data_IF_982633578560
#
_entry.id   IF_982633578560
#
_cell.length_a   1.000
_cell.length_b   1.000
_cell.length_c   1.000
_cell.angle_alpha   90.00
_cell.angle_beta   90.00
_cell.angle_gamma   90.00
#
_symmetry.space_group_name_H-M   'P 1'
#
loop_
_entity.id
_entity.type
_entity.pdbx_description
1 polymer ?
#
# COMPACT_ATOMS: atom_id res chain seq x y z
N UNK A 1 -24.38 1.11 12.88
CA UNK A 1 -25.05 2.23 12.39
C UNK A 1 -24.49 3.71 12.81
N UNK A 2 -23.06 4.11 12.80
CA UNK A 2 -22.97 5.49 12.96
C UNK A 2 -23.42 6.40 11.64
N UNK A 3 -24.27 7.17 11.71
CA UNK A 3 -24.98 8.27 10.69
C UNK A 3 -23.91 8.88 10.74
N UNK A 4 -23.43 8.86 9.69
CA UNK A 4 -22.05 10.62 9.11
C UNK A 4 -23.16 11.70 9.85
N UNK A 5 -22.68 12.60 10.47
CA UNK A 5 -22.88 14.09 10.71
C UNK A 5 -23.14 15.02 9.68
N UNK A 6 -24.31 15.33 8.91
CA UNK A 6 -24.06 15.71 7.06
C UNK A 6 -23.69 17.16 7.60
N UNK A 7 -23.04 18.20 8.94
CA UNK A 7 -22.78 19.47 9.22
C UNK A 7 -21.42 19.48 9.36
N UNK A 8 -20.11 20.00 8.82
CA UNK A 8 -19.29 20.77 8.98
C UNK A 8 -17.92 20.20 8.55
N UNK A 9 -17.22 19.17 7.91
CA UNK A 9 -16.56 18.84 6.77
C UNK A 9 -16.45 19.79 5.33
N UNK A 10 -15.72 20.75 5.57
CA UNK A 10 -15.30 21.51 4.65
C UNK A 10 -14.25 20.48 3.95
N UNK A 11 -14.99 19.33 2.81
CA UNK A 11 -14.41 17.99 2.01
C UNK A 11 -13.33 19.51 0.75
N UNK A 12 -12.53 19.17 1.41
CA UNK A 12 -11.68 20.17 -0.02
C UNK A 12 -11.93 19.07 -0.98
N UNK A 13 -11.80 18.76 -2.13
CA UNK A 13 -11.45 18.23 -3.79
C UNK A 13 -9.75 17.81 -2.99
N UNK A 14 -8.94 17.04 -3.43
CA UNK A 14 -7.70 16.96 -2.78
C UNK A 14 -7.44 15.81 -3.91
N UNK A 15 -6.49 15.52 -5.31
CA UNK A 15 -5.93 14.99 -5.96
C UNK A 15 -4.26 14.27 -5.56
N UNK A 16 -4.28 12.74 -6.30
CA UNK A 16 -3.20 12.32 -6.76
C UNK A 16 -2.39 13.46 -8.48
N UNK A 17 -1.66 13.85 -8.58
CA UNK A 17 -1.36 14.24 -9.50
C UNK A 17 -0.17 13.89 -10.52
N UNK A 18 0.50 13.04 -9.64
CA UNK A 18 1.33 12.66 -10.35
C UNK A 18 2.37 11.63 -8.78
N UNK A 19 2.74 10.54 -9.86
CA UNK A 19 4.10 9.60 -8.95
C UNK A 19 4.74 8.58 -10.01
N UNK A 20 5.92 8.48 -8.62
CA UNK A 20 7.03 7.88 -9.67
C UNK A 20 7.37 6.70 -8.18
N UNK A 21 8.32 5.80 -9.07
CA UNK A 21 8.58 4.89 -8.61
C UNK A 21 9.92 4.13 -8.95
N UNK A 22 10.93 3.48 -8.35
CA UNK A 22 11.94 2.95 -8.69
C UNK A 22 11.98 1.76 -9.18
N UNK A 23 12.84 1.35 -10.38
CA UNK A 23 12.90 0.05 -10.27
C UNK A 23 12.96 -1.14 -9.49
N UNK A 24 12.20 -1.83 -9.13
CA UNK A 24 12.35 -2.99 -7.86
C UNK A 24 12.87 -3.87 -7.98
N UNK A 25 14.07 -4.21 -7.39
CA UNK A 25 14.94 -5.46 -7.37
C UNK A 25 15.32 -5.56 -6.05
N UNK A 26 15.55 -6.64 -6.07
CA UNK A 26 16.17 -7.90 -4.71
C UNK A 26 17.19 -6.64 -4.01
N UNK A 27 17.56 -6.52 -4.66
CA UNK A 27 19.19 -5.65 -3.55
C UNK A 27 19.59 -4.26 -4.21
N UNK A 28 19.80 -3.95 -3.71
CA UNK A 28 20.43 -2.38 -4.42
C UNK A 28 21.59 -2.07 -3.67
N UNK A 29 22.84 -1.22 -4.24
CA UNK A 29 23.30 -0.77 -3.60
C UNK A 29 23.67 0.48 -3.14
N UNK A 30 22.25 1.42 -3.60
CA UNK A 30 21.85 2.51 -2.99
C UNK A 30 21.09 2.77 -1.94
N UNK A 31 21.74 3.90 -1.52
CA UNK A 31 21.19 4.41 -0.35
C UNK A 31 19.68 4.82 -0.42
N UNK A 32 19.19 4.62 1.30
CA UNK A 32 17.38 5.19 0.97
C UNK A 32 17.59 6.41 0.53
N UNK A 33 18.37 7.76 0.92
CA UNK A 33 18.36 9.60 0.34
C UNK A 33 18.63 8.82 -1.38
N UNK A 34 19.47 8.09 -2.24
CA UNK A 34 19.20 7.82 -3.22
C UNK A 34 18.12 7.49 -4.20
N UNK A 35 17.28 6.48 -3.18
CA UNK A 35 16.41 5.61 -3.68
C UNK A 35 15.18 6.98 -3.77
N UNK A 36 15.25 7.57 -2.55
CA UNK A 36 14.09 8.73 -2.43
C UNK A 36 14.40 10.04 -3.32
N UNK A 37 15.38 10.38 -3.64
CA UNK A 37 15.94 11.57 -4.25
C UNK A 37 15.46 11.16 -5.58
N UNK A 38 15.59 9.90 -6.49
CA UNK A 38 14.99 9.36 -7.48
C UNK A 38 13.82 9.48 -7.87
N UNK A 39 13.06 9.25 -7.03
CA UNK A 39 11.55 9.16 -7.50
C UNK A 39 10.96 10.72 -7.03
N UNK A 40 11.68 11.63 -6.18
CA UNK A 40 10.90 12.99 -5.52
C UNK A 40 11.64 13.81 -7.40
N UNK A 41 12.79 13.09 -7.61
CA UNK A 41 13.41 13.93 -8.97
C UNK A 41 12.31 14.05 -10.00
N UNK A 42 11.71 12.35 -10.42
CA UNK A 42 11.16 12.00 -11.19
C UNK A 42 9.57 12.56 -11.37
N UNK A 43 9.21 12.48 -10.20
CA UNK A 43 7.61 12.87 -9.79
C UNK A 43 7.57 14.48 -9.98
N UNK A 44 8.72 15.41 -9.63
CA UNK A 44 8.77 16.88 -10.22
C UNK A 44 9.02 17.12 -11.27
N UNK A 45 10.27 16.54 -11.91
CA UNK A 45 10.25 16.60 -13.33
C UNK A 45 8.81 16.63 -14.18
N UNK A 46 7.89 15.01 -13.90
CA UNK A 46 6.96 15.23 -14.75
C UNK A 46 5.92 16.27 -14.38
N UNK A 47 6.11 16.69 -13.70
CA UNK A 47 5.20 17.88 -12.95
C UNK A 47 5.82 19.16 -13.61
N UNK A 48 6.19 19.82 -14.14
CA UNK A 48 7.53 20.88 -13.94
C UNK A 48 7.41 21.44 -12.93
N UNK A 49 7.45 20.73 -11.25
CA UNK A 49 7.76 21.16 -10.48
C UNK A 49 8.76 21.27 -9.85
N UNK A 50 9.31 22.63 -8.84
CA UNK A 50 10.69 22.62 -8.24
C UNK A 50 10.09 21.77 -6.94
N UNK A 51 11.23 21.61 -5.89
CA UNK A 51 11.77 21.77 -4.41
C UNK A 51 10.63 23.02 -3.86
N UNK A 52 10.68 23.89 -4.33
CA UNK A 52 10.26 25.36 -4.05
C UNK A 52 8.71 25.61 -3.91
N UNK A 53 8.34 24.93 -4.84
CA UNK A 53 6.75 24.52 -4.56
C UNK A 53 6.15 23.71 -3.67
N UNK A 54 6.53 23.01 -2.98
CA UNK A 54 6.38 21.75 -2.07
C UNK A 54 5.55 22.82 -0.74
N UNK A 55 4.79 22.80 -0.26
CA UNK A 55 4.29 23.24 0.96
C UNK A 55 4.95 21.88 2.24
N UNK A 56 4.74 20.64 1.59
CA UNK A 56 4.40 19.53 2.89
C UNK A 56 5.17 18.38 1.71
N UNK A 57 6.16 17.47 3.08
CA UNK A 57 6.30 16.28 3.23
C UNK A 57 5.74 15.65 4.13
N UNK A 58 5.32 14.25 3.28
CA UNK A 58 5.63 12.78 4.34
C UNK A 58 6.08 11.48 3.76
N UNK A 59 6.72 11.32 4.75
CA UNK A 59 7.67 9.63 4.48
C UNK A 59 6.89 8.96 5.26
N UNK A 60 6.73 7.42 5.06
CA UNK A 60 6.08 6.14 4.99
C UNK A 60 7.55 5.07 5.47
N UNK A 61 8.37 5.18 6.33
CA UNK A 61 9.37 4.35 7.02
C UNK A 61 9.40 3.27 8.03
N UNK A 62 9.82 2.51 8.07
CA UNK A 62 10.43 1.50 9.47
C UNK A 62 11.91 1.67 9.30
N UNK A 63 12.12 1.73 10.70
CA UNK A 63 14.04 1.80 11.12
C UNK A 63 14.54 0.65 11.54
N UNK A 64 13.70 -0.36 11.87
CA UNK A 64 13.76 -1.36 11.99
C UNK A 64 14.39 -1.98 10.56
N UNK A 65 13.04 -2.01 9.25
CA UNK A 65 13.51 -2.58 8.16
C UNK A 65 14.56 -2.21 7.28
N UNK A 66 14.95 -0.98 7.58
CA UNK A 66 15.90 -0.03 6.82
C UNK A 66 16.93 -0.37 7.84
N UNK A 67 17.01 -0.64 8.76
CA UNK A 67 18.34 -1.04 9.59
C UNK A 67 19.46 0.55 9.84
N UNK A 68 18.19 1.79 10.00
CA UNK A 68 18.79 2.97 10.47
C UNK A 68 17.49 3.69 10.80
N UNK A 69 18.26 3.76 12.36
CA UNK A 69 17.65 4.47 13.51
C UNK A 69 17.46 6.21 12.90
N UNK A 70 16.07 6.75 13.13
CA UNK A 70 16.05 8.20 12.35
C UNK A 70 15.40 7.73 10.81
N UNK A 71 15.56 6.95 10.58
CA UNK A 71 15.41 6.60 9.07
C UNK A 71 14.53 8.38 8.52
N UNK A 72 13.32 8.81 8.47
CA UNK A 72 13.26 10.40 8.77
C UNK A 72 13.61 11.38 7.91
N UNK A 73 15.10 11.45 8.60
CA UNK A 73 16.22 12.19 8.32
C UNK A 73 16.40 11.92 6.69
N UNK A 74 16.19 10.70 6.44
CA UNK A 74 17.03 10.08 5.03
C UNK A 74 16.05 11.11 3.78
N UNK A 75 14.52 11.52 4.26
CA UNK A 75 13.86 12.08 3.68
C UNK A 75 13.77 13.20 3.58
N UNK A 76 14.38 14.14 4.27
CA UNK A 76 14.82 15.28 4.56
C UNK A 76 15.75 16.08 3.80
N UNK A 77 16.61 15.14 3.44
CA UNK A 77 18.01 15.35 2.73
C UNK A 77 17.80 15.06 1.14
N UNK A 78 17.15 13.84 1.06
CA UNK A 78 15.96 13.90 -0.07
C UNK A 78 15.73 14.90 -0.89
N UNK A 79 14.31 15.33 -0.58
CA UNK A 79 13.55 16.28 -0.76
C UNK A 79 14.03 17.38 -0.71
N UNK A 80 15.71 17.71 0.23
CA UNK A 80 15.86 19.21 0.12
C UNK A 80 15.38 20.33 0.81
N UNK A 81 15.25 20.09 2.00
CA UNK A 81 14.17 21.03 2.94
C UNK A 81 15.13 22.86 2.74
N UNK A 82 15.40 23.02 1.84
CA UNK A 82 15.44 24.53 1.22
C UNK A 82 14.50 24.99 0.28
N UNK A 83 13.98 25.90 0.62
CA UNK A 83 13.18 26.77 2.13
C UNK A 83 12.49 25.18 2.94
N UNK A 84 12.68 26.21 4.17
CA UNK A 84 12.43 25.41 5.09
C UNK A 84 11.16 24.80 4.53
N UNK A 85 10.65 23.52 5.33
CA UNK A 85 9.69 22.78 5.09
C UNK A 85 8.66 22.83 6.07
N UNK A 86 7.15 22.15 6.19
CA UNK A 86 6.81 21.48 6.91
C UNK A 86 7.40 19.92 6.50
N UNK A 87 7.14 19.31 7.57
CA UNK A 87 7.04 18.04 7.38
C UNK A 87 6.36 16.82 8.04
N UNK A 88 6.29 16.00 8.04
CA UNK A 88 5.87 14.48 8.90
C UNK A 88 6.36 13.18 8.59
N UNK A 89 6.32 12.24 9.50
CA UNK A 89 7.07 10.77 8.88
C UNK A 89 5.88 9.97 9.87
N UNK A 90 5.49 9.09 8.94
CA UNK A 90 4.71 7.53 9.77
C UNK A 90 5.69 6.33 9.63
N UNK A 91 5.44 6.09 11.02
CA UNK A 91 6.37 4.30 11.29
C UNK A 91 5.89 3.04 10.55
N UNK A 92 5.27 3.72 9.13
CA UNK A 92 4.57 2.66 8.64
C UNK A 92 4.67 2.85 6.98
N UNK A 93 3.61 2.08 6.31
CA UNK A 93 4.19 1.86 4.41
C UNK A 93 3.54 3.54 4.32
N UNK A 94 3.85 4.26 2.97
CA UNK A 94 4.09 5.05 2.55
C UNK A 94 2.48 5.77 2.47
N UNK A 95 1.71 4.82 2.06
CA UNK A 95 0.00 4.42 2.17
C UNK A 95 -0.74 5.89 3.54
N UNK A 96 0.24 5.27 4.30
CA UNK A 96 -0.45 6.07 5.42
C UNK A 96 0.63 7.10 6.10
N UNK A 97 1.35 7.63 5.14
CA UNK A 97 1.90 8.90 4.55
C UNK A 97 1.15 9.67 3.69
N UNK A 98 0.31 9.18 2.95
CA UNK A 98 -0.28 9.76 2.02
C UNK A 98 -1.60 10.08 2.75
N UNK A 99 -2.33 9.40 3.97
CA UNK A 99 -3.47 9.63 4.69
C UNK A 99 -3.34 10.73 5.32
N UNK A 100 -1.96 10.91 6.14
CA UNK A 100 -1.32 11.93 6.76
C UNK A 100 -1.23 13.61 5.93
N UNK A 101 -0.87 13.20 4.64
CA UNK A 101 -1.19 14.43 4.23
C UNK A 101 -2.29 14.74 3.40
N UNK A 102 -2.93 13.91 3.14
CA UNK A 102 -4.24 13.83 3.05
C UNK A 102 -5.02 15.42 3.96
N UNK A 103 -4.78 14.45 5.48
CA UNK A 103 -5.17 15.64 6.50
C UNK A 103 -4.76 16.75 6.31
N UNK A 104 -3.46 17.17 6.13
CA UNK A 104 -2.68 18.24 6.33
C UNK A 104 -3.38 18.90 5.09
N UNK A 105 -3.91 18.49 3.74
CA UNK A 105 -4.41 19.51 2.98
C UNK A 105 -5.51 19.64 3.55
N UNK A 106 -6.04 18.87 3.85
CA UNK A 106 -7.86 19.37 4.03
C UNK A 106 -8.06 20.57 5.19
N UNK A 107 -7.11 20.54 6.15
CA UNK A 107 -6.96 22.06 6.91
C UNK A 107 -6.73 23.31 6.20
N UNK A 108 -5.94 23.20 4.85
CA UNK A 108 -6.28 24.02 4.09
C UNK A 108 -5.30 25.43 4.05
N UNK A 109 -4.03 25.34 4.59
CA UNK A 109 -2.66 26.11 4.92
C UNK A 109 -1.45 25.73 3.65
N UNK A 110 -1.80 24.76 3.43
CA UNK A 110 -1.18 24.02 2.19
C UNK A 110 -1.74 24.02 0.64
N UNK A 111 -0.85 23.45 -0.24
CA UNK A 111 -2.05 23.77 -1.88
C UNK A 111 -1.12 21.98 -2.01
N UNK A 112 0.57 21.70 -2.16
CA UNK A 112 0.98 20.44 -2.99
C UNK A 112 1.71 19.99 -1.55
N UNK A 113 1.21 18.43 -1.66
CA UNK A 113 2.26 17.74 -0.85
C UNK A 113 3.10 16.52 -1.61
N UNK A 114 3.82 16.31 -1.39
CA UNK A 114 5.00 15.06 -1.38
C UNK A 114 4.84 14.26 -0.54
N UNK A 115 4.15 13.02 -1.01
CA UNK A 115 4.58 11.65 -0.51
C UNK A 115 5.07 10.55 -0.81
N UNK A 116 6.11 10.33 0.26
CA UNK A 116 6.85 9.32 -0.14
C UNK A 116 7.37 8.20 1.00
N UNK A 117 7.41 6.61 0.07
CA UNK A 117 7.48 5.89 1.23
C UNK A 117 8.73 5.12 0.17
N UNK A 118 10.03 4.29 1.75
CA UNK A 118 10.94 3.68 0.67
C UNK A 118 11.02 2.58 1.53
N UNK A 119 11.54 1.59 0.94
CA UNK A 119 12.06 0.39 1.03
C UNK A 119 12.85 -0.47 1.02
N UNK A 120 14.02 -0.12 1.70
CA UNK A 120 15.76 -1.04 1.51
C UNK A 120 15.36 -2.22 2.43
N UNK A 121 14.35 -3.04 2.17
CA UNK A 121 14.32 -4.31 3.07
C UNK A 121 15.09 -5.82 2.50
N UNK A 122 16.40 -5.24 1.71
CA UNK A 122 17.15 -6.54 2.00
C UNK A 122 18.10 -6.30 2.73
N UNK A 123 18.35 -5.02 3.73
CA UNK A 123 19.04 -4.71 4.15
C UNK A 123 18.54 -5.46 5.90
N UNK A 124 17.71 -5.01 6.20
CA UNK A 124 16.77 -5.77 7.68
C UNK A 124 17.02 -7.35 6.96
N UNK A 125 16.08 -8.04 8.11
CA UNK A 125 15.44 -9.47 8.12
C UNK A 125 14.46 -9.29 8.50
N UNK A 126 13.08 -9.21 7.54
CA UNK A 126 11.51 -9.04 8.30
C UNK A 126 11.34 -10.28 8.80
N UNK A 127 11.72 -11.81 8.30
CA UNK A 127 11.86 -12.47 9.19
C UNK A 127 12.07 -12.44 10.79
N UNK A 128 13.03 -11.87 11.10
CA UNK A 128 13.51 -11.89 12.45
C UNK A 128 12.77 -10.63 13.38
N UNK A 129 12.48 -9.65 12.40
CA UNK A 129 12.01 -7.85 12.85
C UNK A 129 10.71 -8.29 12.68
N UNK A 130 9.84 -8.66 12.54
CA UNK A 130 8.05 -8.86 12.77
C UNK A 130 7.93 -9.72 13.94
N UNK A 131 8.66 -10.96 13.80
CA UNK A 131 8.59 -11.52 15.54
C UNK A 131 8.39 -10.74 16.84
N UNK A 132 9.52 -9.47 16.82
CA UNK A 132 10.04 -8.44 17.65
C UNK A 132 8.57 -7.34 17.80
N UNK A 133 8.06 -7.15 17.34
CA UNK A 133 6.58 -6.59 17.21
C UNK A 133 5.33 -7.25 17.57
N UNK A 134 5.78 -8.71 18.00
CA UNK A 134 4.39 -9.28 18.41
C UNK A 134 4.72 -8.83 19.96
N UNK A 135 3.15 -9.35 20.63
CA UNK A 135 2.96 -9.54 21.87
C UNK A 135 4.25 -9.77 22.61
N UNK A 136 4.79 -9.47 23.53
CA UNK A 136 6.19 -10.47 23.83
C UNK A 136 5.81 -11.25 25.06
N UNK A 137 4.45 -11.47 25.85
CA UNK A 137 4.27 -12.18 26.71
C UNK A 137 3.38 -13.29 26.15
N UNK A 138 2.37 -14.00 24.59
CA UNK A 138 1.88 -15.03 24.74
C UNK A 138 2.54 -15.29 23.26
N UNK A 139 2.47 -14.10 22.30
CA UNK A 139 2.84 -14.20 20.93
C UNK A 139 4.39 -14.54 20.51
N UNK A 140 5.17 -13.33 20.48
CA UNK A 140 6.59 -13.46 20.72
C UNK A 140 7.23 -14.77 21.23
N UNK A 141 7.14 -15.79 22.57
CA UNK A 141 7.50 -16.77 22.94
C UNK A 141 7.32 -18.25 21.80
N UNK A 142 6.25 -18.18 20.98
CA UNK A 142 5.68 -18.85 20.09
C UNK A 142 6.87 -18.93 19.36
N UNK A 143 7.55 -18.31 19.42
CA UNK A 143 8.33 -17.82 17.76
C UNK A 143 7.59 -17.44 16.48
N UNK A 144 6.44 -17.87 16.23
CA UNK A 144 6.04 -17.58 15.15
C UNK A 144 6.46 -16.70 13.78
N UNK A 145 6.98 -16.68 12.89
CA UNK A 145 6.61 -15.72 11.88
C UNK A 145 6.44 -15.09 11.12
N UNK A 146 6.01 -14.54 10.59
CA UNK A 146 5.09 -13.75 9.14
C UNK A 146 4.70 -15.06 8.77
N UNK A 147 5.69 -16.03 7.95
CA UNK A 147 5.02 -16.84 7.09
C UNK A 147 4.32 -18.14 8.19
N UNK A 148 4.30 -18.14 9.55
CA UNK A 148 3.28 -19.18 10.01
C UNK A 148 1.95 -18.47 9.88
N UNK A 149 2.53 -16.75 10.09
CA UNK A 149 0.76 -16.32 10.53
C UNK A 149 0.26 -16.52 8.99
N UNK A 150 0.75 -15.86 7.95
CA UNK A 150 0.59 -16.46 6.87
C UNK A 150 0.01 -17.86 6.10
N UNK A 151 0.52 -19.00 6.69
CA UNK A 151 0.14 -20.54 6.69
C UNK A 151 -1.34 -20.35 7.83
N UNK A 152 -1.48 -20.17 8.76
CA UNK A 152 -2.49 -20.02 9.31
C UNK A 152 -3.48 -19.49 8.44
N UNK A 153 -3.60 -17.88 8.56
CA UNK A 153 -4.83 -17.69 7.47
C UNK A 153 -5.09 -18.38 6.31
N UNK A 154 -4.20 -19.04 5.26
CA UNK A 154 -4.35 -19.30 4.20
C UNK A 154 -5.08 -20.65 4.39
N UNK A 155 -4.85 -21.69 5.53
CA UNK A 155 -5.50 -22.92 6.14
C UNK A 155 -7.02 -22.35 6.93
N UNK A 156 -7.43 -21.23 7.48
CA UNK A 156 -8.68 -20.35 6.90
C UNK A 156 -9.16 -19.89 6.47
N UNK A 157 -8.82 -19.66 4.95
CA UNK A 157 -8.92 -18.67 3.89
C UNK A 157 -9.60 -20.62 3.28
N UNK A 158 -8.99 -21.63 2.54
CA UNK A 158 -9.23 -22.94 2.60
C UNK A 158 -10.32 -23.29 3.08
N UNK A 159 -10.22 -23.69 4.46
CA UNK A 159 -11.01 -24.19 5.29
C UNK A 159 -12.66 -23.60 4.70
N UNK A 160 -12.41 -22.09 4.91
CA UNK A 160 -13.99 -21.47 4.37
C UNK A 160 -14.23 -21.46 3.52
N UNK A 161 -13.30 -22.20 2.24
CA UNK A 161 -13.82 -22.61 1.00
C UNK A 161 -13.84 -21.19 -0.08
N UNK A 162 -12.68 -19.84 0.42
CA UNK A 162 -12.59 -18.96 -0.06
C UNK A 162 -11.66 -19.04 -1.22
N UNK A 163 -11.17 -20.05 -1.17
CA UNK A 163 -9.89 -20.54 -1.85
C UNK A 163 -9.15 -21.77 -1.83
N UNK A 164 -8.67 -22.30 -2.75
CA UNK A 164 -7.64 -23.62 -2.66
C UNK A 164 -6.53 -23.91 -3.38
N UNK A 165 -5.65 -24.35 -3.49
CA UNK A 165 -3.89 -24.04 -3.91
C UNK A 165 -4.18 -23.96 -5.08
N UNK A 166 -4.83 -24.29 -6.30
CA UNK A 166 -4.92 -23.88 -7.36
C UNK A 166 -5.21 -22.45 -7.77
N UNK A 167 -6.22 -22.02 -7.41
CA UNK A 167 -6.77 -20.53 -7.41
C UNK A 167 -5.90 -19.91 -7.05
N UNK A 168 -5.32 -20.26 -5.55
CA UNK A 168 -3.37 -19.27 -5.45
C UNK A 168 -2.54 -19.14 -6.27
N UNK A 169 -2.58 -20.61 -6.52
CA UNK A 169 -1.52 -20.63 -7.78
C UNK A 169 -1.53 -19.99 -9.26
N UNK A 170 -2.70 -19.66 -9.65
CA UNK A 170 -3.77 -18.77 -10.78
C UNK A 170 -3.36 -17.60 -10.13
N UNK A 171 -3.53 -16.76 -8.90
CA UNK A 171 -3.14 -15.89 -8.31
C UNK A 171 -1.89 -15.57 -8.62
N UNK A 172 -0.96 -16.16 -8.27
CA UNK A 172 0.28 -16.00 -8.79
C UNK A 172 1.20 -16.10 -9.86
N UNK A 173 0.59 -16.77 -10.98
CA UNK A 173 1.34 -16.77 -12.04
C UNK A 173 0.13 -15.51 -12.99
N UNK A 174 -0.94 -15.13 -12.41
CA UNK A 174 -1.59 -13.73 -12.96
C UNK A 174 -0.38 -12.58 -12.70
N UNK A 175 0.05 -12.28 -11.15
CA UNK A 175 0.99 -11.29 -10.61
C UNK A 175 2.16 -11.35 -11.24
N UNK A 176 2.49 -12.39 -11.76
CA UNK A 176 3.94 -12.60 -11.93
C UNK A 176 4.03 -12.45 -13.58
N UNK A 177 3.31 -12.88 -14.37
CA UNK A 177 2.98 -12.88 -15.45
C UNK A 177 3.93 -14.30 -16.31
N UNK A 178 4.30 -15.32 -15.60
CA UNK A 178 5.17 -16.11 -15.90
C UNK A 178 4.83 -17.62 -15.02
N UNK A 179 5.10 -19.07 -15.76
CA UNK A 179 5.07 -20.08 -14.67
C UNK A 179 3.86 -21.02 -15.26
N UNK A 180 3.72 -21.67 -14.92
CA UNK A 180 1.93 -23.08 -15.10
C UNK A 180 1.60 -23.53 -14.01
N UNK A 181 0.59 -23.32 -13.52
CA UNK A 181 -0.33 -23.61 -12.45
C UNK A 181 0.62 -24.83 -11.95
N UNK A 182 0.02 -25.67 -12.88
CA UNK A 182 0.21 -27.46 -12.63
C UNK A 182 1.55 -27.60 -12.26
N UNK A 183 2.77 -27.09 -12.13
CA UNK A 183 4.27 -26.84 -12.74
C UNK A 183 3.91 -26.35 -10.64
N UNK A 184 3.58 -25.09 -10.78
CA UNK A 184 3.84 -24.58 -9.09
C UNK A 184 3.30 -25.41 -8.15
N UNK A 185 2.54 -26.11 -8.49
CA UNK A 185 1.60 -26.85 -7.09
C UNK A 185 2.56 -28.08 -6.86
N UNK A 186 3.15 -28.72 -8.13
CA UNK A 186 4.25 -29.81 -7.72
C UNK A 186 5.23 -29.49 -7.00
N UNK A 187 5.76 -28.24 -7.11
CA UNK A 187 6.68 -27.79 -5.58
C UNK A 187 6.71 -28.33 -4.26
N UNK A 188 7.55 -28.27 -3.71
CA UNK A 188 7.15 -28.89 -2.36
C UNK A 188 6.37 -27.35 -1.16
N UNK A 189 5.94 -27.89 -0.16
CA UNK A 189 5.52 -26.58 0.62
C UNK A 189 6.88 -25.59 1.42
N UNK A 190 6.61 -24.55 0.92
CA UNK A 190 7.38 -23.66 1.88
C UNK A 190 6.99 -23.86 3.80
N UNK A 191 5.63 -23.75 4.03
CA UNK A 191 5.34 -24.11 5.13
C UNK A 191 3.65 -24.23 4.92
N UNK A 192 3.24 -25.10 4.34
CA UNK A 192 1.54 -25.89 4.55
C UNK A 192 1.10 -25.37 5.03
N UNK A 193 -0.66 -24.74 4.18
CA UNK A 193 -0.31 -24.92 2.48
C UNK A 193 0.23 -23.73 1.47
N UNK A 194 1.31 -22.97 2.03
CA UNK A 194 2.01 -22.15 1.21
C UNK A 194 3.51 -22.77 0.73
N UNK A 195 3.24 -22.28 -0.88
CA UNK A 195 4.54 -22.70 -1.95
C UNK A 195 5.31 -21.59 -1.98
N UNK A 196 6.66 -21.75 -2.39
CA UNK A 196 7.52 -21.12 -2.60
C UNK A 196 6.77 -19.52 -3.39
N UNK A 197 5.83 -20.24 -4.25
CA UNK A 197 4.89 -19.01 -5.53
C UNK A 197 3.57 -18.32 -4.67
N UNK A 198 3.23 -18.64 -3.57
CA UNK A 198 2.44 -18.02 -2.59
C UNK A 198 2.77 -16.85 -1.70
N UNK A 199 4.82 -16.38 -1.82
CA UNK A 199 5.15 -15.54 -0.63
C UNK A 199 5.60 -14.74 -1.72
N UNK A 200 5.73 -13.46 -0.96
CA UNK A 200 5.87 -12.19 -2.02
C UNK A 200 7.41 -12.28 -2.08
N UNK A 201 8.53 -11.62 -3.02
CA UNK A 201 9.85 -11.38 -2.89
C UNK A 201 10.15 -10.04 -1.68
N UNK A 202 11.19 -10.21 -1.26
CA UNK A 202 11.86 -9.19 -0.58
C UNK A 202 12.25 -8.66 -1.60
N UNK A 203 12.02 -7.71 -1.87
CA UNK A 203 12.65 -6.12 -2.92
C UNK A 203 12.58 -5.27 -2.02
N UNK A 204 14.18 -4.06 -3.00
CA UNK A 204 14.38 -2.69 -2.56
C UNK A 204 13.30 -1.83 -3.43
N UNK A 205 13.00 -0.80 -3.02
CA UNK A 205 12.69 0.41 -4.11
C UNK A 205 12.03 1.50 -2.94
N UNK A 206 11.79 2.42 -3.85
CA UNK A 206 10.93 3.68 -3.11
C UNK A 206 9.75 4.09 -4.37
N UNK A 207 8.86 4.79 -3.51
CA UNK A 207 7.81 5.40 -4.33
C UNK A 207 7.79 6.67 -4.33
N UNK A 208 7.04 7.79 -4.92
CA UNK A 208 6.48 9.27 -3.99
C UNK A 208 5.37 9.36 -5.00
N UNK A 209 4.67 9.85 -4.34
CA UNK A 209 2.93 10.53 -4.61
C UNK A 209 2.67 11.85 -4.50
N UNK A 210 2.37 12.92 -5.58
CA UNK A 210 2.15 14.12 -5.54
C UNK A 210 0.54 14.28 -4.95
N UNK A 211 0.26 14.99 -3.92
CA UNK A 211 -1.05 15.38 -3.82
C UNK A 211 -1.24 17.10 -4.29
N UNK A 212 -1.86 17.52 -4.32
CA UNK A 212 -2.34 18.69 -4.79
C UNK A 212 -4.15 19.24 -4.21
N UNK A 213 -4.24 20.24 -3.76
CA UNK A 213 -5.80 20.69 -3.75
C UNK A 213 -6.49 20.98 -4.94
N UNK A 214 -7.14 20.77 -5.41
CA UNK A 214 -8.41 20.58 -6.56
C UNK A 214 -8.53 21.59 -7.53
N UNK A 215 -8.01 23.21 -6.87
CA UNK A 215 -7.44 23.78 -8.23
C UNK A 215 -6.43 23.99 -8.79
N UNK A 216 -5.27 23.89 -7.66
CA UNK A 216 -3.92 23.45 -7.79
C UNK A 216 -4.05 22.24 -8.69
N UNK A 217 -4.41 21.22 -8.61
CA UNK A 217 -4.43 19.93 -9.52
C UNK A 217 -4.77 20.44 -11.25
N UNK A 218 -5.74 21.02 -11.07
CA UNK A 218 -6.26 21.34 -12.54
C UNK A 218 -5.80 22.02 -13.24
N UNK A 219 -4.60 22.99 -12.60
CA UNK A 219 -3.63 23.64 -13.43
C UNK A 219 -2.19 22.71 -13.93
N UNK A 220 -2.20 21.71 -12.83
CA UNK A 220 -0.70 20.94 -12.71
C UNK A 220 -0.95 19.81 -13.97
N UNK A 221 -2.11 18.93 -14.07
CA UNK A 221 -2.42 18.03 -15.17
C UNK A 221 -3.89 18.33 -15.53
N UNK A 222 -4.12 17.41 -16.73
CA UNK A 222 -5.46 17.11 -17.49
C UNK A 222 -5.85 16.80 -16.77
N UNK A 223 -6.22 15.32 -16.16
CA UNK A 223 -7.02 14.65 -15.71
C UNK A 223 -6.21 14.25 -14.33
N UNK A 224 -6.23 14.88 -13.12
CA UNK A 224 -6.16 14.62 -11.67
C UNK A 224 -7.01 13.39 -11.30
N UNK A 225 -6.48 12.74 -10.42
CA UNK A 225 -7.25 11.54 -9.80
C UNK A 225 -7.59 11.88 -8.65
N UNK A 226 -9.02 12.34 -8.68
CA UNK A 226 -9.49 13.05 -7.19
C UNK A 226 -9.42 11.74 -6.30
N UNK A 227 -8.76 12.15 -4.84
CA UNK A 227 -9.84 10.83 -3.46
C UNK A 227 -10.83 11.21 -3.52
N UNK A 228 -11.97 10.02 -3.86
CA UNK A 228 -13.49 10.19 -3.68
C UNK A 228 -13.14 9.95 -2.35
N UNK A 229 -12.47 8.85 -1.69
CA UNK A 229 -12.79 8.25 -0.69
C UNK A 229 -11.48 7.86 0.33
N UNK A 230 -11.13 8.12 1.39
CA UNK A 230 -10.04 7.34 1.94
C UNK A 230 -10.20 7.55 3.63
N UNK A 231 -9.78 6.53 3.96
CA UNK A 231 -9.90 5.60 5.35
C UNK A 231 -9.42 4.31 5.88
N UNK A 232 -9.20 4.38 7.24
CA UNK A 232 -8.21 3.25 7.65
C UNK A 232 -8.53 2.31 8.96
N UNK A 233 -8.87 1.30 9.14
CA UNK A 233 -9.07 0.39 10.16
C UNK A 233 -8.36 -0.34 10.51
N UNK A 234 -8.04 -0.60 12.14
CA UNK A 234 -7.45 -1.46 12.55
C UNK A 234 -7.86 -2.52 13.45
N UNK A 235 -7.60 -3.76 13.25
CA UNK A 235 -8.07 -4.46 14.01
C UNK A 235 -7.27 -4.89 15.56
N UNK A 236 -7.48 -5.89 16.33
CA UNK A 236 -7.21 -6.35 17.91
C UNK A 236 -5.29 -7.25 16.87
N UNK A 237 -4.86 -6.70 17.64
CA UNK A 237 -3.08 -7.36 17.55
C UNK A 237 -2.94 -8.71 17.21
N UNK A 238 -3.51 -9.41 18.32
CA UNK A 238 -3.63 -10.80 18.35
C UNK A 238 -4.49 -11.65 17.82
N UNK A 239 -3.54 -12.13 16.59
CA UNK A 239 -4.93 -13.05 15.17
C UNK A 239 -5.85 -13.78 15.98
N UNK A 240 -5.35 -14.69 17.21
CA UNK A 240 -6.13 -15.35 18.52
C UNK A 240 -7.38 -14.94 18.32
N UNK A 241 -7.96 -13.25 18.35
CA UNK A 241 -9.12 -13.11 18.71
C UNK A 241 -9.91 -12.34 17.74
N UNK A 242 -8.89 -12.89 15.82
CA UNK A 242 -9.85 -12.53 15.20
C UNK A 242 -10.13 -13.81 13.97
N UNK A 243 -11.13 -13.65 12.99
CA UNK A 243 -11.20 -15.19 12.31
C UNK A 243 -10.21 -14.54 11.07
N UNK A 244 -9.34 -15.68 10.48
CA UNK A 244 -8.71 -15.51 10.20
C UNK A 244 -9.16 -15.28 8.21
N UNK A 245 -10.67 -15.58 8.11
CA UNK A 245 -11.13 -15.90 7.06
C UNK A 245 -11.59 -14.88 6.66
N UNK A 246 -12.06 -13.40 7.49
CA UNK A 246 -12.69 -12.01 7.18
C UNK A 246 -11.56 -11.13 7.51
N UNK A 247 -11.49 -9.97 6.93
CA UNK A 247 -11.19 -8.71 7.27
C UNK A 247 -12.23 -7.69 7.75
N UNK A 248 -12.69 -7.48 8.37
CA UNK A 248 -14.13 -6.66 8.99
C UNK A 248 -13.45 -5.21 8.89
N UNK A 249 -11.82 -4.62 9.35
CA UNK A 249 -11.23 -3.58 8.93
C UNK A 249 -11.36 -3.03 7.52
N UNK A 250 -10.99 -4.03 6.45
CA UNK A 250 -10.96 -3.80 5.06
C UNK A 250 -12.36 -3.56 4.69
N UNK A 251 -13.29 -4.30 4.94
CA UNK A 251 -14.34 -4.15 4.40
C UNK A 251 -15.00 -2.63 5.42
N UNK A 252 -14.87 -2.08 6.55
CA UNK A 252 -15.30 -1.00 7.24
C UNK A 252 -14.78 0.06 6.37
N UNK A 253 -13.58 0.41 6.70
CA UNK A 253 -12.43 1.33 5.48
C UNK A 253 -13.38 1.20 4.62
N UNK A 254 -13.51 0.23 3.74
CA UNK A 254 -13.94 0.12 2.17
C UNK A 254 -15.56 1.27 2.02
N UNK A 255 -16.49 0.63 2.75
CA UNK A 255 -17.74 1.16 3.14
C UNK A 255 -17.58 2.59 3.50
N UNK A 256 -16.55 3.35 4.42
CA UNK A 256 -16.24 4.56 5.11
C UNK A 256 -15.31 5.69 3.62
N UNK A 257 -15.12 4.96 2.94
CA UNK A 257 -14.25 5.55 1.56
C UNK A 257 -15.23 5.69 0.30
N UNK A 258 -16.61 4.99 0.57
CA UNK A 258 -17.33 4.78 -0.37
C UNK A 258 -17.14 3.88 -1.92
N UNK A 259 -17.13 2.44 -0.74
CA UNK A 259 -16.96 1.66 -1.94
C UNK A 259 -18.52 1.51 -2.10
N UNK A 260 -19.02 1.37 -3.74
CA UNK A 260 -20.25 0.60 -3.47
C UNK A 260 -21.17 2.01 -4.17
N UNK A 261 -20.69 3.19 -3.76
CA UNK A 261 -21.29 4.79 -4.51
C UNK A 261 -20.68 4.49 -5.75
N UNK A 262 -20.14 3.97 -6.47
CA UNK A 262 -20.30 3.64 -8.09
C UNK A 262 -19.19 2.43 -8.17
N UNK A 263 -19.14 1.70 -8.98
CA UNK A 263 -18.29 0.44 -9.64
C UNK A 263 -16.92 1.12 -9.91
N UNK A 264 -16.12 0.06 -9.07
CA UNK A 264 -14.81 0.39 -9.74
C UNK A 264 -13.98 -0.55 -11.12
N UNK A 265 -13.48 0.08 -11.45
CA UNK A 265 -12.80 -0.72 -12.99
C UNK A 265 -11.36 -1.18 -12.99
N UNK A 266 -10.64 -1.16 -11.88
CA UNK A 266 -9.60 -1.04 -11.19
C UNK A 266 -9.49 -1.43 -9.94
N UNK A 267 -8.65 -2.82 -9.02
CA UNK A 267 -8.64 -2.24 -7.68
C UNK A 267 -7.08 -3.50 -7.94
N UNK A 268 -6.08 -2.09 -7.45
CA UNK A 268 -4.68 -2.45 -6.41
C UNK A 268 -4.64 -2.89 -4.91
N UNK A 269 -4.38 -3.85 -5.16
CA UNK A 269 -4.48 -4.91 -3.94
C UNK A 269 -3.10 -5.14 -3.10
N UNK A 270 -3.00 -4.80 -2.13
CA UNK A 270 -1.72 -5.10 -1.10
C UNK A 270 -1.82 -6.45 -0.46
N UNK A 271 -2.07 -7.61 -1.39
CA UNK A 271 -2.11 -9.10 -1.23
C UNK A 271 -0.43 -9.17 -1.18
N UNK A 272 -0.16 -9.24 0.23
CA UNK A 272 1.22 -10.07 0.00
C UNK A 272 1.76 -11.55 -0.29
N UNK A 273 0.51 -12.08 0.31
CA UNK A 273 0.49 -14.01 -0.29
C UNK A 273 -0.59 -14.55 -1.21
N UNK A 274 -0.26 -14.93 -1.84
CA UNK A 274 -1.20 -15.23 -2.77
C UNK A 274 -3.20 -15.29 -2.25
N UNK A 275 -3.43 -16.32 -1.40
CA UNK A 275 -4.74 -16.23 -0.44
C UNK A 275 -5.31 -15.19 -0.25
N UNK A 276 -4.50 -13.89 0.51
CA UNK A 276 -5.10 -12.78 0.75
C UNK A 276 -5.56 -11.78 -0.23
N UNK A 277 -5.11 -12.32 -1.98
CA UNK A 277 -5.77 -11.16 -3.08
C UNK A 277 -7.48 -12.02 -3.01
N UNK A 278 -7.35 -13.40 -2.80
CA UNK A 278 -8.72 -14.02 -3.27
C UNK A 278 -9.62 -13.64 -1.33
N UNK A 279 -9.39 -13.56 -0.65
CA UNK A 279 -9.59 -13.25 0.72
C UNK A 279 -10.17 -11.50 0.43
N UNK A 280 -8.92 -10.67 0.32
CA UNK A 280 -9.39 -9.28 0.05
C UNK A 280 -10.71 -9.45 -1.48
N UNK A 281 -10.36 -9.39 -2.75
CA UNK A 281 -11.70 -9.70 -3.63
C UNK A 281 -12.93 -10.36 -2.66
N UNK A 282 -13.16 -11.59 -2.69
CA UNK A 282 -14.58 -11.77 -1.34
C UNK A 282 -14.61 -10.57 -0.39
N UNK A 283 -13.74 -10.16 0.28
CA UNK A 283 -14.17 -9.07 1.68
C UNK A 283 -14.76 -7.65 0.97
N UNK A 284 -14.35 -7.26 -0.15
CA UNK A 284 -14.41 -6.08 -0.73
C UNK A 284 -15.50 -6.34 -2.08
N UNK A 285 -15.75 -7.40 -2.22
CA UNK A 285 -17.34 -7.91 -2.96
C UNK A 285 -16.79 -7.33 -4.30
N UNK A 286 -15.49 -7.57 -5.02
CA UNK A 286 -15.19 -7.18 -6.21
C UNK A 286 -16.14 -8.41 -7.22
N UNK A 287 -16.57 -7.78 -8.77
CA UNK A 287 -16.80 -8.60 -9.32
C UNK A 287 -15.75 -9.17 -10.53
N UNK A 288 -16.31 -10.07 -11.12
CA UNK A 288 -15.32 -10.72 -12.31
C UNK A 288 -14.84 -9.76 -13.23
N UNK A 289 -16.02 -8.12 -13.41
CA UNK A 289 -15.97 -7.45 -14.05
C UNK A 289 -14.14 -6.32 -13.62
N UNK A 290 -13.81 -6.62 -12.43
CA UNK A 290 -13.01 -5.57 -12.17
C UNK A 290 -12.01 -6.17 -12.47
N UNK A 291 -10.50 -5.32 -12.96
CA UNK A 291 -9.51 -5.92 -12.73
C UNK A 291 -8.34 -5.75 -11.83
N UNK A 292 -8.35 -6.85 -10.75
CA UNK A 292 -7.50 -7.04 -9.94
C UNK A 292 -5.66 -6.91 -10.51
N UNK A 293 -4.87 -6.20 -9.73
CA UNK A 293 -3.54 -5.94 -9.77
C UNK A 293 -3.08 -6.19 -10.71
N UNK A 294 -3.62 -5.26 -12.41
CA UNK A 294 -3.26 -4.92 -13.16
C UNK A 294 -1.62 -4.78 -13.15
N UNK A 295 -1.08 -4.18 -11.97
CA UNK A 295 0.55 -3.67 -11.93
C UNK A 295 0.85 -5.49 -11.47
N UNK A 296 0.52 -5.88 -11.19
CA UNK A 296 1.03 -7.60 -10.53
C UNK A 296 1.38 -7.56 -9.16
N UNK A 297 0.72 -6.67 -8.40
CA UNK A 297 0.50 -6.30 -6.99
C UNK A 297 1.94 -6.64 -6.31
N UNK A 298 1.74 -7.21 -4.64
CA UNK A 298 2.79 -7.50 -3.94
C UNK A 298 3.23 -8.35 -4.12
N UNK A 299 2.74 -9.53 -4.69
CA UNK A 299 3.15 -11.00 -5.00
C UNK A 299 4.41 -10.31 -6.12
N UNK A 300 4.63 -9.54 -6.95
CA UNK A 300 5.14 -9.62 -8.12
C UNK A 300 6.27 -8.64 -7.42
N UNK A 301 6.34 -8.13 -6.62
CA UNK A 301 7.26 -6.83 -5.99
C UNK A 301 6.92 -6.24 -4.73
N UNK A 302 7.42 -6.64 -3.70
CA UNK A 302 7.08 -5.82 -2.39
C UNK A 302 8.41 -5.10 -1.92
N UNK A 303 8.38 -3.80 -2.20
CA UNK A 303 9.32 -3.43 -1.06
C UNK A 303 8.75 -2.50 -0.21
N UNK A 304 9.09 -3.44 1.08
CA UNK A 304 8.08 -3.32 2.15
C UNK A 304 8.25 -1.31 2.77
N UNK A 305 7.17 -0.86 3.55
CA UNK A 305 6.73 0.58 3.41
C UNK A 305 6.16 1.57 2.37
N UNK A 306 6.66 0.41 1.21
CA UNK A 306 6.28 1.41 -0.30
C UNK A 306 5.29 0.82 -1.19
N UNK A 307 5.18 -0.41 -0.53
CA UNK A 307 4.14 -1.12 -1.55
C UNK A 307 2.33 -0.77 -1.79
N UNK A 308 2.26 -0.28 -0.45
CA UNK A 308 0.29 0.81 -0.26
C UNK A 308 0.77 1.80 -1.31
N UNK A 309 1.68 2.42 -0.87
CA UNK A 309 2.11 3.89 -1.63
C UNK A 309 1.94 3.71 -3.58
N UNK A 310 2.88 2.30 -3.51
CA UNK A 310 2.56 1.64 -4.89
C UNK A 310 1.13 1.05 -5.50
N UNK A 311 0.41 0.84 -4.85
CA UNK A 311 -0.71 0.76 -4.80
C UNK A 311 -1.42 1.75 -5.45
N UNK A 312 -1.32 3.07 -4.74
CA UNK A 312 -2.07 4.47 -4.98
C UNK A 312 -1.46 4.97 -6.47
N UNK A 313 -0.31 4.54 -6.41
CA UNK A 313 -0.15 5.40 -7.47
C UNK A 313 -0.84 4.54 -8.98
N UNK A 314 -0.84 3.33 -8.72
CA UNK A 314 -1.13 2.32 -9.59
C UNK A 314 -2.72 2.43 -10.05
N UNK A 315 -2.84 2.82 -9.05
CA UNK A 315 -4.55 3.29 -9.23
C UNK A 315 -4.78 4.00 -9.83
N UNK A 316 -4.02 5.76 -9.38
CA UNK A 316 -3.86 6.75 -10.07
C UNK A 316 -3.83 6.73 -11.53
N UNK A 317 -2.81 5.84 -11.78
CA UNK A 317 -2.42 5.56 -13.34
C UNK A 317 -3.77 5.45 -14.22
N UNK A 318 -4.60 4.22 -13.48
CA UNK A 318 -5.71 3.93 -14.29
C UNK A 318 -6.28 5.49 -14.41
N UNK A 319 -6.83 6.00 -13.60
CA UNK A 319 -7.16 7.69 -14.18
C UNK A 319 -6.55 8.13 -14.73
N UNK A 320 -5.70 8.62 -14.98
CA UNK A 320 -4.79 9.34 -15.84
C UNK A 320 -4.83 8.91 -16.97
N UNK A 321 -4.69 7.63 -17.34
CA UNK A 321 -4.57 6.98 -18.63
C UNK A 321 -6.19 7.33 -19.17
N UNK A 322 -7.30 7.66 -18.60
CA UNK A 322 -8.85 7.88 -18.64
C UNK A 322 -9.97 6.71 -18.17
N UNK A 323 -9.49 6.39 -17.20
CA UNK A 323 -10.20 5.41 -16.40
C UNK A 323 -10.99 6.57 -15.42
N UNK A 324 -12.00 5.62 -15.10
CA UNK A 324 -12.88 6.57 -14.48
C UNK A 324 -12.74 6.41 -12.80
N UNK A 325 -12.65 5.31 -12.32
CA UNK A 325 -13.11 5.27 -10.90
C UNK A 325 -11.62 3.57 -10.68
N UNK A 326 -11.10 3.53 -9.75
CA UNK A 326 -10.35 3.35 -9.12
C UNK A 326 -10.24 2.67 -7.81
N UNK A 327 -9.53 1.55 -7.45
CA UNK A 327 -9.26 1.29 -5.66
C UNK A 327 -8.06 0.97 -5.42
N UNK A 328 -7.27 1.55 -4.27
CA UNK A 328 -5.97 1.30 -3.90
C UNK A 328 -6.36 0.53 -2.54
N UNK A 329 -5.90 -0.31 -2.03
CA UNK A 329 -5.72 -1.16 -0.90
C UNK A 329 -4.35 -1.28 -0.31
N UNK A 330 -4.11 -1.00 0.78
CA UNK A 330 -3.13 -0.58 1.71
C UNK A 330 -3.58 -1.31 2.84
N UNK A 331 -2.11 -2.49 3.48
CA UNK A 331 -2.27 -3.07 4.64
C UNK A 331 -1.06 -3.15 5.13
N UNK A 332 -0.78 -3.49 6.76
CA UNK A 332 0.33 -3.24 7.69
C UNK A 332 -0.22 -4.44 8.62
N UNK A 333 0.71 -5.41 9.33
CA UNK A 333 0.43 -6.48 10.22
C UNK A 333 0.43 -7.17 10.18
N UNK A 334 0.31 -8.67 10.86
CA UNK A 334 0.13 -9.78 10.46
C UNK A 334 -1.55 -10.08 9.96
N UNK A 335 -2.04 -11.42 9.13
CA UNK A 335 -3.24 -11.25 8.51
C UNK A 335 -3.81 -10.10 8.39
N UNK A 336 -3.60 -8.83 7.56
CA UNK A 336 -4.57 -8.23 7.17
C UNK A 336 -4.83 -7.36 8.35
N UNK A 337 -4.20 -7.34 9.49
CA UNK A 337 -4.30 -6.77 10.87
C UNK A 337 -5.23 -4.99 10.52
N UNK A 338 -4.19 -4.18 9.54
CA UNK A 338 -4.69 -3.19 9.17
C UNK A 338 -4.96 -2.28 8.11
N UNK A 339 -5.88 -1.86 7.57
CA UNK A 339 -6.25 -1.52 6.57
C UNK A 339 -6.82 -0.22 5.95
N UNK A 340 -5.59 -0.12 4.62
CA UNK A 340 -6.00 1.29 4.15
C UNK A 340 -6.85 1.11 2.78
N UNK A 341 -8.45 1.87 2.58
CA UNK A 341 -8.85 1.99 1.00
C UNK A 341 -8.73 3.42 0.94
N UNK A 342 -8.26 3.49 -0.50
CA UNK A 342 -8.26 4.61 -1.37
C UNK A 342 -9.18 4.47 -2.53
N UNK A 343 -10.60 5.43 -2.48
CA UNK A 343 -11.09 5.48 -3.64
C UNK A 343 -10.28 6.39 -5.04
N UNK A 344 -10.41 6.32 -6.14
CA UNK A 344 -10.04 7.39 -7.17
C UNK A 344 -10.96 7.95 -7.89
N UNK A 345 -11.39 9.06 -8.27
CA UNK A 345 -11.75 8.89 -9.64
C UNK A 345 -11.10 10.41 -10.37
N UNK A 346 -11.68 10.21 -11.48
CA UNK A 346 -11.10 11.11 -12.71
C UNK A 346 -12.28 12.35 -12.50
N UNK A 347 -11.90 13.34 -13.45
CA UNK A 347 -12.88 14.53 -13.20
C UNK A 347 -13.85 14.25 -14.08
#
# INVERSE_FOLDING_TARGET
MIARSPENAISRDIAVVGWAQTEMVRHTDKSETELLMEVITDVLTQLDLTRADIDFTCLGSCDYITGQAFSFVTNLDAIGAWPPKRDSHVEMDGAWALYEAWLRLQEGDIEIAVVTGSGRSSTGDPMLIYPMEMDPYFLAPLGADPLTFAALQARAVIAAGIADERSMAEASVRSRGKGGVDALLATDYLREPLHRHDVPPITDGAAAVVLATGPRARQLVERPAYIAGLDHRTECHNPSFRALDDSPSTRIAAQAAGLGDAPVEVAELQAAFSHEELLLRRVLELGDDVVVNPSGGALRSNPIMATGLCRIGYAANHIFRGGNRALAHATSGPCLQQNLICILEGP
#
